data_IF_643058764011
#
_entry.id   IF_643058764011
#
_cell.length_a   1.000
_cell.length_b   1.000
_cell.length_c   1.000
_cell.angle_alpha   90.00
_cell.angle_beta   90.00
_cell.angle_gamma   90.00
#
_symmetry.space_group_name_H-M   'P 1'
#
loop_
_entity.id
_entity.type
_entity.pdbx_description
1 polymer ?
#
# COMPACT_ATOMS: atom_id res chain seq x y z
N UNK A 1 7.75 20.26 -14.98
CA UNK A 1 8.38 19.70 -13.27
C UNK A 1 8.45 17.90 -13.79
N UNK A 2 9.47 17.59 -13.57
CA UNK A 2 9.58 15.89 -13.58
C UNK A 2 8.66 15.44 -12.53
N UNK A 3 8.04 13.96 -12.92
CA UNK A 3 6.78 13.14 -12.22
C UNK A 3 7.97 12.78 -10.92
N UNK A 4 7.54 13.01 -9.97
CA UNK A 4 7.59 12.31 -8.68
C UNK A 4 7.49 10.82 -9.10
N UNK A 5 8.49 9.99 -8.96
CA UNK A 5 7.88 8.66 -9.23
C UNK A 5 8.51 7.88 -7.49
N UNK A 6 7.51 7.20 -7.08
CA UNK A 6 8.10 6.69 -5.58
C UNK A 6 7.44 4.79 -5.93
N UNK A 7 8.07 3.81 -5.37
CA UNK A 7 8.44 2.30 -5.44
C UNK A 7 7.99 1.90 -4.15
N UNK A 8 6.89 1.38 -3.52
CA UNK A 8 6.82 0.36 -2.28
C UNK A 8 6.72 -1.04 -2.72
N UNK A 9 6.74 -2.30 -1.81
CA UNK A 9 6.75 -3.15 -1.82
C UNK A 9 5.16 -3.93 -1.27
N UNK A 10 4.78 -4.36 -1.69
CA UNK A 10 3.74 -5.54 -1.02
C UNK A 10 3.50 -6.75 -1.65
N UNK A 11 2.61 -7.55 -0.85
CA UNK A 11 2.33 -8.74 -1.68
C UNK A 11 0.99 -9.00 -1.92
N UNK A 12 0.07 -9.69 -2.51
CA UNK A 12 -0.40 -10.44 -3.14
C UNK A 12 -0.83 -11.90 -2.43
N UNK A 13 -1.82 -12.52 -1.96
CA UNK A 13 -2.48 -13.96 -1.79
C UNK A 13 -2.80 -14.28 -2.88
N UNK A 14 -2.61 -15.61 -3.37
CA UNK A 14 -3.13 -16.06 -4.56
C UNK A 14 -2.77 -17.78 -4.04
N UNK A 15 -4.24 -18.00 -3.52
CA UNK A 15 -4.84 -19.27 -2.83
C UNK A 15 -3.43 -18.92 -1.05
N UNK A 16 -2.53 -20.29 -1.60
CA UNK A 16 -1.41 -19.87 -0.28
C UNK A 16 -0.26 -19.19 -0.69
N UNK A 17 -0.20 -19.18 -1.63
CA UNK A 17 0.80 -18.54 -2.61
C UNK A 17 1.05 -17.23 -1.94
N UNK A 18 2.07 -16.38 -1.84
CA UNK A 18 2.52 -15.27 -1.91
C UNK A 18 3.46 -15.15 -2.85
N UNK A 19 3.21 -13.58 -4.12
CA UNK A 19 3.36 -13.02 -4.92
C UNK A 19 3.56 -11.49 -4.62
N UNK A 20 4.99 -10.83 -4.78
CA UNK A 20 5.60 -9.89 -4.80
C UNK A 20 4.58 -8.86 -5.36
N UNK A 21 4.09 -7.41 -5.07
CA UNK A 21 3.80 -6.99 -5.98
C UNK A 21 4.71 -5.37 -5.55
N UNK A 22 5.02 -4.72 -6.74
CA UNK A 22 5.23 -3.05 -6.30
C UNK A 22 4.19 -2.14 -6.61
N UNK A 23 4.25 -1.18 -5.68
CA UNK A 23 2.99 -0.30 -6.36
C UNK A 23 4.26 0.63 -6.50
N UNK A 24 3.78 1.09 -7.64
CA UNK A 24 4.43 2.74 -7.81
C UNK A 24 3.44 3.94 -8.37
N UNK A 25 3.88 4.70 -7.56
CA UNK A 25 3.14 5.96 -7.65
C UNK A 25 3.57 7.18 -8.08
N UNK A 26 3.04 7.78 -9.36
CA UNK A 26 3.84 9.43 -9.89
C UNK A 26 2.28 10.14 -9.34
N UNK A 27 3.56 11.67 -8.96
CA UNK A 27 2.07 12.68 -9.25
C UNK A 27 2.52 13.69 -9.92
N UNK A 28 1.99 13.97 -10.94
CA UNK A 28 2.63 14.78 -11.92
C UNK A 28 1.17 16.06 -12.14
N UNK A 29 2.15 17.29 -12.68
CA UNK A 29 0.87 18.22 -13.34
C UNK A 29 -0.39 17.35 -14.24
N UNK A 30 -1.75 17.97 -13.65
CA UNK A 30 -3.01 17.40 -15.25
C UNK A 30 -4.12 17.67 -13.67
N UNK A 31 -5.26 17.43 -14.64
CA UNK A 31 -6.41 17.90 -13.97
C UNK A 31 -6.46 16.54 -12.61
N UNK A 32 -7.11 17.01 -11.58
CA UNK A 32 -6.64 16.12 -10.14
C UNK A 32 -7.29 14.91 -10.37
N UNK A 33 -7.08 13.95 -9.96
CA UNK A 33 -7.76 12.53 -10.07
C UNK A 33 -7.10 11.16 -9.32
N UNK A 34 -7.01 10.16 -9.25
CA UNK A 34 -6.35 8.84 -8.38
C UNK A 34 -6.78 8.29 -9.67
N UNK A 35 -5.82 7.23 -10.34
CA UNK A 35 -6.39 6.22 -11.28
C UNK A 35 -5.09 5.50 -11.13
N UNK A 36 -5.65 3.88 -10.58
CA UNK A 36 -5.26 2.74 -10.53
C UNK A 36 -5.23 1.78 -11.37
N UNK A 37 -3.90 1.25 -11.52
CA UNK A 37 -3.78 0.27 -12.64
C UNK A 37 -3.04 -0.35 -12.26
N UNK A 38 -3.28 -2.54 -13.05
CA UNK A 38 -2.28 -3.19 -12.81
C UNK A 38 -3.32 -4.36 -12.05
N UNK A 39 -4.58 -4.42 -12.64
CA UNK A 39 -5.77 -5.54 -12.84
C UNK A 39 -6.11 -5.56 -10.88
N UNK A 40 -6.51 -4.57 -10.82
CA UNK A 40 -7.02 -4.30 -9.50
C UNK A 40 -8.32 -4.89 -9.19
N UNK A 41 -8.66 -5.78 -8.38
CA UNK A 41 -10.21 -6.28 -7.87
C UNK A 41 -10.46 -5.30 -7.66
N UNK A 42 -12.42 -5.47 -7.37
CA UNK A 42 -13.26 -4.10 -6.89
C UNK A 42 -12.89 -3.78 -5.66
N UNK A 43 -12.61 -4.59 -4.43
CA UNK A 43 -12.11 -3.42 -3.20
C UNK A 43 -10.76 -3.06 -3.19
N UNK A 44 -9.45 -3.49 -4.36
CA UNK A 44 -8.42 -2.74 -4.66
C UNK A 44 -8.85 -1.68 -5.47
N UNK A 45 -9.88 -1.26 -6.45
CA UNK A 45 -10.61 -0.29 -6.79
C UNK A 45 -10.83 1.19 -6.02
N UNK A 46 -11.97 0.39 -4.74
CA UNK A 46 -12.06 0.87 -4.02
C UNK A 46 -11.44 2.11 -3.24
N UNK A 47 -10.06 1.74 -2.91
CA UNK A 47 -9.32 1.76 -2.58
C UNK A 47 -9.35 3.38 -2.31
N UNK A 48 -8.94 4.09 -3.31
CA UNK A 48 -9.11 5.30 -3.97
C UNK A 48 -9.86 6.51 -2.73
N UNK A 49 -11.05 6.03 -2.52
CA UNK A 49 -11.79 6.78 -2.19
C UNK A 49 -11.31 6.25 -0.53
N UNK A 50 -11.20 5.34 0.27
CA UNK A 50 -10.95 4.86 1.59
C UNK A 50 -9.08 5.85 1.84
N UNK A 51 -8.97 5.55 0.41
CA UNK A 51 -7.23 6.30 1.35
C UNK A 51 -6.81 7.43 1.42
N UNK A 52 -7.93 8.29 -0.06
CA UNK A 52 -7.66 9.91 0.08
C UNK A 52 -8.84 10.34 1.47
N UNK A 53 -9.88 9.27 1.64
CA UNK A 53 -10.41 10.35 3.01
C UNK A 53 -9.59 10.08 4.50
N UNK A 54 -8.55 8.73 4.40
CA UNK A 54 -8.43 8.65 5.59
C UNK A 54 -6.57 9.43 5.39
N UNK A 55 -6.21 9.78 4.52
CA UNK A 55 -5.32 10.50 4.46
C UNK A 55 -5.27 12.00 4.60
N UNK A 56 -6.31 12.18 4.67
CA UNK A 56 -7.06 13.78 5.22
C UNK A 56 -7.30 13.56 6.63
N UNK A 57 -8.07 12.58 6.93
CA UNK A 57 -8.43 12.42 8.71
C UNK A 57 -7.15 12.12 9.39
N UNK A 58 -5.94 12.10 8.80
CA UNK A 58 -4.56 11.93 9.31
C UNK A 58 -3.80 13.54 9.75
N UNK A 59 -4.71 14.18 8.50
CA UNK A 59 -3.72 15.20 8.81
C UNK A 59 -2.73 15.89 7.49
N UNK A 60 -2.89 14.62 6.93
CA UNK A 60 -2.02 14.94 5.00
C UNK A 60 -2.86 15.64 4.40
N UNK A 61 -2.35 16.11 3.34
CA UNK A 61 -3.30 17.16 1.82
C UNK A 61 -3.12 15.80 0.82
N UNK A 62 -4.37 15.31 0.38
CA UNK A 62 -4.40 14.60 -0.75
C UNK A 62 -3.68 15.71 -1.88
N UNK A 63 -2.99 15.49 -2.88
CA UNK A 63 -2.27 15.76 -4.32
C UNK A 63 -3.68 16.55 -4.90
N UNK A 64 -3.67 18.08 -5.32
CA UNK A 64 -4.72 18.33 -6.29
C UNK A 64 -4.31 18.31 -7.49
N UNK A 65 -3.55 17.36 -8.21
CA UNK A 65 -3.57 17.15 -9.22
C UNK A 65 -3.04 15.32 -9.54
N UNK A 66 -2.60 15.34 -10.70
CA UNK A 66 -2.61 13.64 -11.11
C UNK A 66 -1.95 12.80 -10.31
N UNK A 67 -2.52 12.05 -10.08
CA UNK A 67 -2.02 10.72 -8.98
C UNK A 67 -1.75 9.44 -9.94
N UNK A 68 -1.08 8.81 -10.67
CA UNK A 68 -1.19 6.94 -11.02
C UNK A 68 -0.74 6.70 -10.17
N UNK A 69 -1.31 5.47 -9.85
CA UNK A 69 -0.87 4.58 -9.11
C UNK A 69 -0.88 3.36 -9.94
N UNK A 70 0.60 2.75 -10.32
CA UNK A 70 0.48 1.03 -11.03
C UNK A 70 1.24 -0.03 -10.06
N UNK A 71 0.15 -0.97 -9.86
CA UNK A 71 0.51 -2.22 -8.75
C UNK A 71 1.03 -3.15 -9.78
N UNK A 72 2.32 -3.24 -10.03
CA UNK A 72 3.43 -4.50 -11.11
C UNK A 72 3.31 -5.23 -10.34
N UNK A 73 3.45 -6.79 -11.23
CA UNK A 73 3.34 -6.91 -12.80
C UNK A 73 1.76 -6.90 -13.03
N UNK A 74 1.86 -6.07 -14.51
CA UNK A 74 0.39 -6.16 -15.09
C UNK A 74 -0.46 -7.29 -15.21
N UNK A 75 0.44 -8.30 -15.06
CA UNK A 75 -0.72 -9.98 -15.44
C UNK A 75 -0.90 -10.71 -14.12
N UNK A 76 -0.58 -9.91 -13.22
CA UNK A 76 -1.10 -10.41 -12.21
C UNK A 76 -2.31 -10.15 -11.40
N UNK A 77 -3.21 -10.71 -10.96
CA UNK A 77 -4.46 -9.77 -10.22
C UNK A 77 -4.24 -9.70 -9.18
N UNK A 78 -4.53 -8.31 -8.18
CA UNK A 78 -4.09 -7.79 -7.21
C UNK A 78 -5.60 -7.54 -6.19
N UNK A 79 -5.91 -8.35 -5.30
CA UNK A 79 -6.96 -8.53 -4.46
C UNK A 79 -6.60 -8.42 -2.73
N UNK A 80 -7.92 -7.94 -2.27
CA UNK A 80 -8.25 -7.67 -1.31
C UNK A 80 -7.97 -5.93 -1.00
N UNK A 81 -8.13 -5.53 0.62
CA UNK A 81 -8.12 -3.93 0.93
C UNK A 81 -6.81 -3.75 1.09
N UNK A 82 -5.80 -4.97 1.46
CA UNK A 82 -4.74 -4.69 2.13
C UNK A 82 -3.69 -4.04 1.27
N UNK A 83 -4.09 -3.17 0.33
CA UNK A 83 -3.45 -2.16 -0.81
C UNK A 83 -3.50 -1.02 -0.35
N UNK A 84 -4.16 -0.93 0.42
CA UNK A 84 -4.39 0.34 1.09
C UNK A 84 -3.67 1.34 1.78
N UNK A 85 -3.21 0.55 2.46
CA UNK A 85 -1.90 0.83 3.28
C UNK A 85 -0.59 1.27 2.18
N UNK A 86 0.02 0.81 1.55
CA UNK A 86 0.47 0.62 0.77
C UNK A 86 0.63 2.24 -0.33
N UNK A 87 -0.34 2.08 -0.87
CA UNK A 87 -1.06 3.19 -1.66
C UNK A 87 -1.16 4.40 -0.91
N UNK A 88 -1.73 4.41 0.36
CA UNK A 88 -1.35 5.99 0.97
C UNK A 88 -0.24 6.04 1.04
N UNK A 89 0.90 5.63 1.88
CA UNK A 89 2.21 5.82 1.87
C UNK A 89 3.06 6.43 0.62
N UNK A 90 2.65 5.37 -0.37
CA UNK A 90 3.48 5.64 -1.95
C UNK A 90 2.85 7.28 -2.39
N UNK A 91 1.27 7.89 -2.05
CA UNK A 91 1.15 9.04 -2.20
C UNK A 91 1.74 9.80 -1.33
N UNK A 92 1.62 9.87 0.09
CA UNK A 92 2.16 10.92 0.60
C UNK A 92 3.89 10.86 0.60
N UNK A 93 4.75 9.74 0.00
CA UNK A 93 6.42 9.84 0.00
C UNK A 93 5.97 10.66 -1.61
N UNK A 94 5.23 10.20 -2.52
CA UNK A 94 5.62 10.97 -3.72
C UNK A 94 5.28 12.69 -4.06
N UNK A 95 4.63 12.85 -3.39
CA UNK A 95 3.84 13.95 -2.70
C UNK A 95 4.96 14.91 -1.95
N UNK A 96 5.79 14.73 -1.87
CA UNK A 96 7.12 14.83 -0.66
C UNK A 96 6.53 15.52 0.99
N UNK A 97 5.20 14.62 1.35
CA UNK A 97 4.93 14.67 2.68
C UNK A 97 5.58 13.90 3.45
N UNK A 98 6.16 12.80 2.88
CA UNK A 98 6.49 11.65 4.33
C UNK A 98 7.99 11.20 3.26
N UNK A 99 9.15 11.57 4.50
CA UNK A 99 10.83 10.92 3.50
C UNK A 99 11.19 9.91 4.43
N UNK A 100 10.83 8.87 3.39
CA UNK A 100 11.56 7.33 3.95
C UNK A 100 12.99 7.48 4.53
N UNK A 101 12.89 7.04 5.65
CA UNK A 101 14.01 7.23 6.58
C UNK A 101 14.80 5.34 6.69
N UNK A 102 16.36 5.34 6.86
CA UNK A 102 16.89 4.38 7.13
C UNK A 102 17.20 3.64 5.99
N UNK A 103 17.95 2.64 5.70
CA UNK A 103 18.98 2.15 4.84
C UNK A 103 18.48 0.72 4.02
N UNK A 104 17.15 0.31 4.70
CA UNK A 104 16.08 -0.02 3.73
C UNK A 104 14.41 0.07 4.15
N UNK A 105 14.01 0.43 2.98
CA UNK A 105 11.83 0.34 3.06
C UNK A 105 11.31 -0.98 3.45
N UNK A 106 10.70 -1.01 4.41
CA UNK A 106 10.13 -2.41 4.44
C UNK A 106 8.38 -2.41 3.86
N UNK A 107 8.62 -3.95 3.65
CA UNK A 107 7.00 -3.87 2.78
C UNK A 107 6.14 -4.03 3.49
N UNK A 108 5.10 -3.25 2.83
CA UNK A 108 3.88 -2.15 3.47
C UNK A 108 2.64 -3.11 3.16
N UNK A 109 1.55 -3.34 4.34
CA UNK A 109 0.50 -4.36 3.87
C UNK A 109 -0.38 -4.02 4.78
N UNK A 110 -2.00 -3.28 5.01
CA UNK A 110 -2.98 -2.68 5.34
C UNK A 110 -4.19 -2.09 5.19
N UNK A 111 -5.09 -2.18 5.54
CA UNK A 111 -6.19 -1.64 5.21
C UNK A 111 -6.33 -0.57 6.14
N UNK A 112 -6.85 0.61 5.46
CA UNK A 112 -7.12 1.94 6.63
C UNK A 112 -9.00 1.71 6.25
N UNK A 113 -9.32 2.59 7.29
CA UNK A 113 -10.67 3.01 7.66
C UNK A 113 -10.86 4.70 7.02
N UNK A 114 -11.85 5.01 7.21
CA UNK A 114 -12.58 6.61 6.06
C UNK A 114 -12.10 7.08 7.35
N UNK A 115 -11.85 6.93 8.96
CA UNK A 115 -11.23 7.84 10.13
C UNK A 115 -9.99 7.92 10.17
N UNK A 116 -9.20 7.37 9.30
CA UNK A 116 -7.63 7.52 9.19
C UNK A 116 -6.47 6.70 10.17
N UNK A 117 -7.79 6.13 10.86
CA UNK A 117 -6.97 4.67 11.22
C UNK A 117 -6.92 3.66 10.18
N UNK A 118 -6.17 2.39 11.27
CA UNK A 118 -5.71 1.04 10.32
C UNK A 118 -6.52 0.34 11.12
N UNK A 119 -6.79 -0.66 10.08
CA UNK A 119 -7.39 -1.98 10.63
C UNK A 119 -6.65 -3.13 10.58
N UNK A 120 -6.81 -3.79 11.60
CA UNK A 120 -6.03 -5.42 11.99
C UNK A 120 -6.46 -6.65 11.17
N UNK A 121 -6.49 -7.27 10.76
CA UNK A 121 -6.36 -8.78 9.44
C UNK A 121 -6.33 -9.93 9.80
N UNK A 122 -6.74 -10.74 10.08
CA UNK A 122 -6.75 -12.03 10.12
C UNK A 122 -5.47 -12.84 8.98
N UNK A 123 -5.60 -11.87 7.80
CA UNK A 123 -4.81 -12.19 6.95
C UNK A 123 -3.68 -11.74 7.25
N UNK A 124 -2.61 -11.34 8.08
CA UNK A 124 -1.72 -10.66 8.67
C UNK A 124 -0.57 -11.40 8.94
N UNK A 125 -0.76 -12.87 9.33
CA UNK A 125 0.50 -13.94 9.23
C UNK A 125 0.58 -14.57 8.15
N UNK A 126 -0.20 -14.58 7.55
CA UNK A 126 -0.28 -15.32 6.23
C UNK A 126 1.07 -14.15 5.53
N UNK A 127 0.31 -13.12 5.03
CA UNK A 127 1.21 -11.90 4.50
C UNK A 127 2.73 -11.85 5.11
N UNK A 128 2.69 -11.65 6.62
CA UNK A 128 3.85 -11.99 7.33
C UNK A 128 5.08 -12.90 6.89
N UNK A 129 4.32 -14.34 6.69
CA UNK A 129 4.97 -15.62 6.07
C UNK A 129 5.57 -15.46 5.00
N UNK A 130 4.42 -14.82 3.86
CA UNK A 130 5.02 -14.45 2.39
C UNK A 130 6.20 -13.74 2.28
N UNK A 131 6.21 -12.83 3.05
CA UNK A 131 6.60 -11.54 2.91
C UNK A 131 8.13 -11.85 3.29
N UNK A 132 8.32 -12.60 4.23
CA UNK A 132 9.61 -13.28 4.77
C UNK A 132 10.16 -14.01 3.98
N UNK A 133 9.33 -15.20 2.97
CA UNK A 133 9.94 -15.86 2.34
C UNK A 133 9.92 -15.22 0.63
N UNK A 134 9.51 -14.42 0.45
CA UNK A 134 10.27 -13.43 -0.93
C UNK A 134 11.30 -12.88 0.01
N UNK A 135 11.94 -12.49 0.91
CA UNK A 135 13.41 -11.59 1.28
C UNK A 135 13.01 -10.40 1.36
N UNK A 136 11.68 -9.93 2.35
CA UNK A 136 11.58 -8.42 2.60
C UNK A 136 12.28 -8.16 3.93
N UNK A 137 12.50 -7.59 4.43
CA UNK A 137 14.11 -7.52 5.44
C UNK A 137 12.74 -6.38 6.67
N UNK A 138 11.99 -6.16 5.95
CA UNK A 138 10.78 -5.98 7.37
C UNK A 138 9.32 -5.77 6.83
N UNK A 139 8.76 -5.99 7.39
CA UNK A 139 7.23 -5.59 7.27
C UNK A 139 6.36 -4.61 8.07
N UNK A 140 5.88 -3.46 7.62
CA UNK A 140 4.85 -2.81 8.02
C UNK A 140 3.50 -3.50 8.04
N UNK A 141 2.70 -3.56 9.27
CA UNK A 141 1.12 -3.97 8.91
C UNK A 141 0.60 -2.81 10.28
N UNK A 142 -0.78 -2.71 10.21
CA UNK A 142 -1.23 -2.23 11.31
C UNK A 142 -1.56 -3.11 12.31
N UNK A 143 -1.15 -2.23 13.81
CA UNK A 143 -1.36 -3.01 15.04
C UNK A 143 -2.23 -3.79 14.89
N UNK A 144 -2.39 -4.91 16.17
CA UNK A 144 -3.40 -5.85 16.77
C UNK A 144 -3.10 -7.30 17.12
N UNK A 145 -3.84 -7.76 17.17
CA UNK A 145 -3.75 -9.27 17.65
C UNK A 145 -3.16 -10.02 16.18
N UNK A 146 -3.61 -9.70 15.26
CA UNK A 146 -3.02 -10.96 13.83
C UNK A 146 -1.54 -10.46 14.04
N UNK A 147 -1.50 -9.16 14.08
CA UNK A 147 -0.25 -8.52 14.00
C UNK A 147 0.86 -8.64 14.82
N UNK A 148 0.83 -9.01 16.10
CA UNK A 148 1.43 -9.50 17.12
C UNK A 148 1.91 -11.10 17.03
N UNK A 149 0.68 -11.87 16.62
CA UNK A 149 0.86 -13.35 16.36
C UNK A 149 1.72 -13.33 15.26
N UNK A 150 2.07 -12.61 14.31
CA UNK A 150 2.82 -12.89 13.29
C UNK A 150 4.13 -12.45 13.41
N UNK A 151 4.54 -11.48 14.25
CA UNK A 151 5.23 -10.89 14.87
C UNK A 151 5.83 -12.25 15.59
N UNK A 152 5.43 -12.99 16.39
CA UNK A 152 5.76 -14.48 17.04
C UNK A 152 6.23 -15.66 16.23
N UNK A 153 5.85 -15.49 15.24
CA UNK A 153 5.85 -16.35 14.42
C UNK A 153 6.75 -16.49 13.15
N UNK A 154 7.47 -15.26 12.65
CA UNK A 154 8.32 -14.85 11.61
C UNK A 154 9.39 -14.24 12.55
#
# INVERSE_FOLDING_TARGET
MTPRLTVLRTLTLVGVDARPVRVECAVAPGLPGLRLVGLPDVAVREAGERVRTAVQRAGFRWPQTRVVVNLAPADLPKTGAGFDLPIALAVLVASGQLVPGGASTPWVHGEVGLDGGLRDAPTHLAVAVGARRLGAAGLLVPDGAAAAAAARTV
#
